data_IF_217218796683
#
_entry.id   IF_217218796683
#
_cell.length_a   1.000
_cell.length_b   1.000
_cell.length_c   1.000
_cell.angle_alpha   90.00
_cell.angle_beta   90.00
_cell.angle_gamma   90.00
#
_symmetry.space_group_name_H-M   'P 1'
#
loop_
_entity.id
_entity.type
_entity.pdbx_description
1 polymer ?
#
# COMPACT_ATOMS: atom_id res chain seq x y z
N UNK A 1 14.64 15.04 -9.46
CA UNK A 1 14.25 13.51 -9.25
C UNK A 1 13.27 13.07 -10.38
N UNK A 2 13.24 12.51 -11.38
CA UNK A 2 12.23 11.69 -12.43
C UNK A 2 12.09 10.38 -11.95
N UNK A 3 10.98 9.99 -11.39
CA UNK A 3 10.42 8.44 -11.21
C UNK A 3 9.74 8.21 -12.68
N UNK A 4 10.01 7.02 -13.20
CA UNK A 4 9.26 6.19 -14.53
C UNK A 4 8.34 4.94 -13.96
N UNK A 5 6.81 4.95 -14.36
CA UNK A 5 6.04 4.46 -13.95
C UNK A 5 5.96 3.71 -15.71
N UNK A 6 5.64 1.92 -15.02
CA UNK A 6 5.43 1.10 -15.95
C UNK A 6 4.16 1.56 -16.70
N UNK A 7 4.08 0.87 -17.74
CA UNK A 7 2.22 0.87 -18.57
C UNK A 7 1.75 0.28 -17.56
N UNK A 8 1.69 -0.27 -16.51
CA UNK A 8 0.64 -0.72 -15.63
C UNK A 8 0.25 0.29 -13.89
N UNK A 9 0.63 1.43 -14.38
CA UNK A 9 1.09 2.47 -13.32
C UNK A 9 1.68 2.05 -12.24
N UNK A 10 2.59 1.46 -12.19
CA UNK A 10 3.57 0.61 -11.25
C UNK A 10 5.00 1.63 -10.85
N UNK A 11 5.34 1.93 -10.04
CA UNK A 11 6.66 2.63 -9.70
C UNK A 11 7.85 1.40 -10.72
N UNK A 12 8.52 2.11 -11.45
CA UNK A 12 10.18 1.41 -11.95
C UNK A 12 11.05 1.61 -10.92
N UNK A 13 11.45 0.61 -11.14
CA UNK A 13 12.79 0.34 -10.07
C UNK A 13 13.55 2.14 -10.17
N UNK A 14 13.41 2.17 -8.84
CA UNK A 14 14.15 3.33 -8.64
C UNK A 14 15.71 2.97 -7.35
N UNK A 15 16.83 3.00 -7.42
CA UNK A 15 17.57 3.02 -7.04
C UNK A 15 17.55 3.71 -5.04
N UNK A 16 17.12 5.28 -5.50
CA UNK A 16 16.84 5.69 -4.06
C UNK A 16 15.53 5.81 -3.53
N UNK A 17 14.96 4.86 -4.13
CA UNK A 17 13.16 4.39 -3.09
C UNK A 17 13.50 3.34 -3.06
N UNK A 18 14.13 2.36 -3.48
CA UNK A 18 14.13 1.01 -3.58
C UNK A 18 15.49 0.33 -2.36
N UNK A 19 16.02 0.53 -1.80
CA UNK A 19 17.12 0.40 -1.17
C UNK A 19 17.10 -1.01 -0.54
N UNK A 20 15.71 -1.44 -0.39
CA UNK A 20 15.71 -3.35 -0.14
C UNK A 20 15.98 -4.07 -0.72
N UNK A 21 16.78 -3.64 -2.24
CA UNK A 21 16.46 -4.55 -3.36
C UNK A 21 17.33 -6.16 -3.02
N UNK A 22 16.73 -7.38 -3.23
CA UNK A 22 17.79 -8.36 -2.83
C UNK A 22 17.81 -8.91 -1.75
N UNK A 23 16.98 -7.51 -0.40
CA UNK A 23 17.46 -8.39 0.88
C UNK A 23 16.03 -8.89 1.06
N UNK A 24 16.15 -9.99 2.55
CA UNK A 24 15.09 -10.89 3.19
C UNK A 24 13.71 -9.72 3.29
N UNK A 25 13.26 -10.38 3.23
CA UNK A 25 11.84 -9.61 3.84
C UNK A 25 12.05 -9.86 5.83
N UNK A 26 12.41 -8.89 6.58
CA UNK A 26 12.11 -8.67 8.00
C UNK A 26 10.80 -9.43 8.62
N UNK A 27 10.68 -9.90 9.57
CA UNK A 27 9.28 -9.80 11.11
C UNK A 27 8.20 -8.42 11.05
N UNK A 28 9.37 -7.08 10.60
CA UNK A 28 8.81 -6.16 10.83
C UNK A 28 8.42 -5.43 10.02
N UNK A 29 8.58 -5.76 8.76
CA UNK A 29 8.16 -5.53 7.48
C UNK A 29 6.85 -6.54 7.22
N UNK A 30 7.14 -7.95 7.20
CA UNK A 30 6.03 -8.23 7.26
C UNK A 30 4.79 -8.00 8.02
N UNK A 31 5.07 -7.83 9.44
CA UNK A 31 3.70 -7.49 10.13
C UNK A 31 3.21 -5.98 9.79
N UNK A 32 4.08 -4.92 9.37
CA UNK A 32 3.58 -3.91 8.46
C UNK A 32 2.85 -3.89 7.08
N UNK A 33 3.49 -4.90 6.16
CA UNK A 33 2.44 -5.68 5.21
C UNK A 33 0.93 -5.95 5.36
N UNK A 34 1.11 -6.84 6.75
CA UNK A 34 0.11 -7.15 6.92
C UNK A 34 -0.99 -6.51 7.43
N UNK A 35 -0.95 -5.17 8.19
CA UNK A 35 -1.86 -4.53 8.96
C UNK A 35 -1.98 -3.27 7.79
N UNK A 36 -1.32 -2.90 6.85
CA UNK A 36 -1.50 -2.07 6.34
C UNK A 36 -1.97 -1.91 4.62
N UNK A 37 -1.53 -3.42 4.13
CA UNK A 37 -1.70 -4.18 2.59
C UNK A 37 -3.25 -3.61 2.51
N UNK A 38 -4.71 -4.17 2.93
CA UNK A 38 -5.47 -3.56 2.74
C UNK A 38 -6.36 -2.07 2.63
N UNK A 39 -5.74 -1.64 3.56
CA UNK A 39 -6.40 -0.35 4.21
C UNK A 39 -5.68 0.99 2.57
N UNK A 40 -4.35 0.73 2.68
CA UNK A 40 -3.80 1.72 2.12
C UNK A 40 -2.85 1.38 0.73
N UNK A 41 -3.62 0.39 0.23
CA UNK A 41 -2.46 -0.67 -0.83
C UNK A 41 -1.44 -0.82 -1.17
N UNK A 42 -1.07 -1.46 -2.53
CA UNK A 42 0.33 -2.09 -2.46
C UNK A 42 1.47 -0.46 -2.52
N UNK A 43 0.78 0.75 -3.59
CA UNK A 43 2.13 1.20 -3.76
C UNK A 43 2.23 2.27 -2.40
N UNK A 44 1.20 2.61 -1.35
CA UNK A 44 2.09 2.94 -0.32
C UNK A 44 2.94 2.24 0.56
N UNK A 45 2.09 0.76 0.78
CA UNK A 45 3.40 0.18 1.26
C UNK A 45 4.58 -0.42 0.56
N UNK A 46 4.39 -0.35 -0.96
CA UNK A 46 5.93 -0.02 -1.07
C UNK A 46 6.68 0.54 -1.33
N UNK A 47 5.97 2.28 -0.76
CA UNK A 47 7.02 3.76 -0.68
C UNK A 47 7.45 3.16 0.80
N UNK A 48 6.17 3.06 1.84
CA UNK A 48 6.50 3.00 3.11
C UNK A 48 7.99 1.94 3.56
N UNK A 49 8.21 0.81 2.95
CA UNK A 49 9.09 -0.54 3.18
C UNK A 49 10.15 0.09 2.04
N UNK A 50 10.06 1.01 1.25
CA UNK A 50 11.38 1.49 -0.13
C UNK A 50 11.59 -0.16 -0.54
N UNK A 51 10.11 -0.54 -1.16
CA UNK A 51 10.44 -1.92 -2.14
C UNK A 51 9.79 -1.80 -3.46
N UNK A 52 10.01 -2.56 -4.10
CA UNK A 52 9.01 -3.04 -5.57
C UNK A 52 7.44 -2.70 -5.83
N UNK A 53 6.65 -2.34 -5.89
CA UNK A 53 5.19 -2.65 -5.81
C UNK A 53 5.30 -4.32 -6.08
N UNK A 54 6.10 -5.00 -7.29
CA UNK A 54 5.92 -6.43 -7.54
C UNK A 54 6.55 -7.25 -6.31
N UNK A 55 7.86 -6.81 -5.73
CA UNK A 55 7.86 -7.21 -4.76
C UNK A 55 7.08 -7.40 -3.29
N UNK A 56 6.08 -6.52 -2.95
CA UNK A 56 5.47 -6.39 -2.02
C UNK A 56 3.68 -7.30 -2.38
N UNK A 57 3.63 -7.05 -3.80
CA UNK A 57 2.83 -7.99 -4.39
C UNK A 57 3.15 -9.66 -4.35
N UNK A 58 4.20 -10.14 -4.89
CA UNK A 58 4.67 -11.28 -4.53
C UNK A 58 4.63 -11.98 -3.08
N UNK A 59 5.08 -11.06 -1.98
CA UNK A 59 5.24 -11.51 -0.39
C UNK A 59 3.94 -11.40 -0.06
N UNK A 60 2.90 -10.85 -0.57
CA UNK A 60 1.37 -10.48 -0.24
C UNK A 60 0.87 -11.87 -0.51
N UNK A 61 0.99 -12.28 -1.62
CA UNK A 61 0.57 -13.64 -2.29
C UNK A 61 1.31 -14.80 -1.68
N UNK A 62 2.42 -14.83 -1.09
CA UNK A 62 3.57 -15.86 -0.38
C UNK A 62 2.86 -15.63 0.89
N UNK A 63 2.12 -14.99 1.82
CA UNK A 63 1.32 -14.83 3.11
C UNK A 63 -0.05 -15.25 2.86
N UNK A 64 -0.60 -14.75 1.81
CA UNK A 64 -1.99 -14.78 1.32
C UNK A 64 -1.58 -16.68 1.54
N UNK A 65 -1.31 -17.49 0.81
CA UNK A 65 -1.07 -18.96 0.91
C UNK A 65 -0.83 -19.47 2.15
N UNK A 66 0.36 -18.88 2.87
CA UNK A 66 0.18 -19.01 4.35
C UNK A 66 -0.78 -18.86 5.44
N UNK A 67 -2.40 -18.03 4.91
CA UNK A 67 -2.76 -17.82 5.84
C UNK A 67 -2.81 -16.34 6.74
N UNK A 68 -1.77 -15.89 6.85
CA UNK A 68 -1.03 -14.69 7.42
C UNK A 68 -2.07 -13.55 6.95
N UNK A 69 -2.10 -13.67 6.08
CA UNK A 69 -2.74 -12.35 5.26
C UNK A 69 -4.29 -12.33 5.11
N UNK A 70 -4.78 -12.06 6.07
CA UNK A 70 -6.22 -12.12 5.85
C UNK A 70 -7.36 -11.18 5.00
N UNK A 71 -7.80 -11.30 3.78
CA UNK A 71 -8.61 -10.29 3.46
C UNK A 71 -9.74 -10.26 4.23
N UNK A 72 -9.66 -8.47 4.99
CA UNK A 72 -10.72 -8.20 5.78
C UNK A 72 -12.28 -8.83 5.06
N UNK A 73 -13.18 -9.43 5.39
CA UNK A 73 -14.85 -9.40 5.25
C UNK A 73 -15.09 -7.79 5.17
N UNK A 74 -15.69 -7.09 4.08
CA UNK A 74 -15.55 -6.03 3.75
C UNK A 74 -17.17 -6.15 4.44
N UNK A 75 -16.83 -5.48 5.89
CA UNK A 75 -18.35 -4.52 6.66
C UNK A 75 -18.46 -3.66 5.53
N UNK A 76 -19.60 -3.46 5.01
CA UNK A 76 -20.37 -2.50 3.93
C UNK A 76 -20.05 -1.16 4.91
N UNK A 77 -18.87 -0.42 4.60
CA UNK A 77 -18.62 1.03 4.74
C UNK A 77 -20.12 1.85 4.92
N UNK A 78 -21.06 2.12 5.54
CA UNK A 78 -22.07 3.37 5.45
C UNK A 78 -21.13 4.70 5.10
N UNK A 79 -21.10 5.23 4.00
CA UNK A 79 -21.03 6.21 3.13
C UNK A 79 -20.88 7.23 3.98
N UNK A 80 -19.93 7.82 4.38
CA UNK A 80 -20.27 8.74 5.91
C UNK A 80 -20.65 10.34 4.86
N UNK A 81 -22.41 10.52 4.48
CA UNK A 81 -22.63 11.42 4.50
C UNK A 81 -21.65 12.56 4.93
N UNK A 82 -21.31 12.89 3.52
CA UNK A 82 -20.60 14.23 3.88
C UNK A 82 -21.71 15.13 3.54
N UNK A 83 -22.26 15.87 5.02
CA UNK A 83 -23.07 16.93 5.13
C UNK A 83 -22.32 17.86 4.86
N UNK A 84 -22.62 19.00 3.54
CA UNK A 84 -22.05 20.12 3.25
C UNK A 84 -22.54 21.03 4.11
N UNK A 85 -21.79 21.44 4.98
CA UNK A 85 -21.26 22.30 6.37
C UNK A 85 -21.28 23.71 5.88
N UNK A 86 -22.40 24.65 5.99
CA UNK A 86 -22.59 25.71 5.70
C UNK A 86 -20.96 26.52 6.26
N UNK A 87 -20.61 27.41 5.18
CA UNK A 87 -19.85 28.44 5.96
C UNK A 87 -20.65 29.93 5.07
N UNK A 88 -21.24 30.54 5.68
CA UNK A 88 -22.21 32.04 5.58
C UNK A 88 -21.70 32.64 5.00
N UNK A 89 -22.20 33.12 4.68
CA UNK A 89 -22.17 35.17 4.12
C UNK A 89 -21.14 35.47 4.62
N UNK A 90 -20.25 36.61 4.54
CA UNK A 90 -20.11 37.97 5.14
C UNK A 90 -19.30 38.91 4.18
N UNK A 91 -20.42 39.72 3.51
CA UNK A 91 -20.36 41.36 3.11
C UNK A 91 -19.50 41.07 1.40
#
# INVERSE_FOLDING_TARGET
MTYKFTSTGYLKFNHELHGSHGCAWTTSEEKYLIQHYYSDGVQAVALALARTDIAVQQRAADLRKAGRLIRPKIVTYKKREITKGDHNADQ
#
